data_IF_707160280462
#
_entry.id   IF_707160280462
#
_cell.length_a   1.000
_cell.length_b   1.000
_cell.length_c   1.000
_cell.angle_alpha   90.00
_cell.angle_beta   90.00
_cell.angle_gamma   90.00
#
_symmetry.space_group_name_H-M   'P 1'
#
loop_
_entity.id
_entity.type
_entity.pdbx_description
1 polymer ?
#
# COMPACT_ATOMS: atom_id res chain seq x y z
N UNK A 1 17.65 5.38 9.83
CA UNK A 1 17.20 4.40 8.37
C UNK A 1 16.40 5.46 8.11
N UNK A 2 16.14 5.40 6.62
CA UNK A 2 15.28 5.96 5.78
C UNK A 2 13.91 5.01 5.84
N UNK A 3 12.71 5.90 5.79
CA UNK A 3 11.46 5.07 5.29
C UNK A 3 11.31 4.77 4.46
N UNK A 4 9.98 4.15 4.01
CA UNK A 4 9.70 3.40 2.78
C UNK A 4 9.25 4.64 1.64
N UNK A 5 8.53 5.32 2.01
CA UNK A 5 8.25 6.69 1.17
C UNK A 5 9.15 7.61 -0.09
N UNK A 6 10.26 7.84 0.70
CA UNK A 6 11.23 8.29 -0.06
C UNK A 6 11.72 7.61 -1.71
N UNK A 7 11.87 6.17 -1.51
CA UNK A 7 12.32 5.47 -2.53
C UNK A 7 11.39 4.70 -3.38
N UNK A 8 10.03 4.23 -2.67
CA UNK A 8 8.95 3.70 -3.48
C UNK A 8 8.53 4.47 -3.84
N UNK A 9 7.66 5.87 -3.32
CA UNK A 9 7.14 7.06 -3.68
C UNK A 9 8.12 7.56 -4.36
N UNK A 10 8.93 8.15 -3.89
CA UNK A 10 9.85 9.67 -4.57
C UNK A 10 10.24 9.20 -5.76
N UNK A 11 11.06 8.11 -5.68
CA UNK A 11 12.10 7.53 -6.42
C UNK A 11 11.05 6.37 -7.61
N UNK A 12 10.73 4.89 -7.04
CA UNK A 12 10.03 4.37 -8.43
C UNK A 12 8.72 4.71 -8.55
N UNK A 13 7.63 4.98 -7.61
CA UNK A 13 6.20 5.49 -8.40
C UNK A 13 6.47 7.14 -8.86
N UNK A 14 7.57 7.79 -9.15
CA UNK A 14 7.80 9.13 -9.40
C UNK A 14 8.25 8.64 -11.10
N UNK A 15 9.31 8.07 -10.93
CA UNK A 15 9.86 8.05 -12.37
C UNK A 15 9.41 6.51 -13.17
N UNK A 16 8.60 5.71 -12.41
CA UNK A 16 7.69 4.76 -13.33
C UNK A 16 5.97 5.36 -13.41
N UNK A 17 5.30 6.10 -12.91
CA UNK A 17 4.40 6.94 -12.58
C UNK A 17 4.00 7.86 -13.66
N UNK A 18 4.71 8.75 -12.60
CA UNK A 18 4.58 10.16 -12.81
C UNK A 18 5.44 11.03 -14.06
N UNK A 19 6.53 10.69 -14.24
CA UNK A 19 7.53 11.45 -14.60
C UNK A 19 7.01 11.50 -16.37
N UNK A 20 6.84 12.70 -17.18
CA UNK A 20 6.53 12.75 -18.07
C UNK A 20 7.34 11.99 -19.53
N UNK A 21 8.14 11.70 -19.18
CA UNK A 21 9.18 10.61 -20.03
C UNK A 21 9.70 9.39 -19.26
N UNK A 22 9.35 8.32 -20.01
CA UNK A 22 10.56 7.37 -19.60
C UNK A 22 11.85 7.19 -19.63
N UNK A 23 12.31 7.18 -18.28
CA UNK A 23 13.66 7.22 -18.17
C UNK A 23 14.63 5.97 -17.91
N UNK A 24 15.23 4.89 -18.53
CA UNK A 24 15.49 4.15 -18.57
C UNK A 24 16.54 3.51 -17.19
N UNK A 25 17.67 4.52 -17.06
CA UNK A 25 18.23 4.65 -15.76
C UNK A 25 17.58 4.66 -14.18
N UNK A 26 16.82 5.70 -14.24
CA UNK A 26 16.35 5.85 -12.61
C UNK A 26 15.21 5.22 -12.77
N UNK A 27 14.09 4.23 -13.68
CA UNK A 27 13.62 3.16 -13.34
C UNK A 27 14.36 2.01 -12.75
N UNK A 28 15.28 1.87 -13.81
CA UNK A 28 16.25 0.34 -13.22
C UNK A 28 16.49 0.43 -12.05
N UNK A 29 17.31 1.87 -11.47
CA UNK A 29 17.76 2.45 -10.16
C UNK A 29 17.15 1.92 -9.06
N UNK A 30 15.46 2.32 -8.95
CA UNK A 30 14.63 2.53 -7.84
C UNK A 30 13.54 1.10 -8.10
N UNK A 31 13.39 0.51 -9.50
CA UNK A 31 13.06 -0.97 -9.14
C UNK A 31 13.89 -1.69 -8.42
N UNK A 32 15.29 -1.88 -8.59
CA UNK A 32 16.22 -2.52 -7.84
C UNK A 32 15.90 -2.64 -6.20
N UNK A 33 16.18 -0.86 -6.10
CA UNK A 33 15.67 -0.75 -4.58
C UNK A 33 14.62 -1.40 -4.13
N UNK A 34 13.51 -1.09 -4.77
CA UNK A 34 11.92 -1.14 -4.68
C UNK A 34 12.01 -2.80 -4.42
N UNK A 35 12.26 -3.60 -5.30
CA UNK A 35 12.19 -5.58 -4.84
C UNK A 35 13.43 -5.49 -3.73
N UNK A 36 14.91 -4.67 -3.71
CA UNK A 36 15.32 -5.12 -2.28
C UNK A 36 14.75 -4.83 -1.19
N UNK A 37 13.92 -3.88 -0.99
CA UNK A 37 13.18 -3.56 0.05
C UNK A 37 12.10 -4.51 0.14
N UNK A 38 11.64 -4.77 -0.71
CA UNK A 38 10.08 -6.47 -0.93
C UNK A 38 11.06 -7.34 -0.45
N UNK A 39 12.14 -7.97 -0.69
CA UNK A 39 12.89 -9.04 -0.39
C UNK A 39 12.99 -8.82 1.43
N UNK A 40 13.42 -7.88 1.55
CA UNK A 40 13.97 -7.71 3.52
C UNK A 40 12.60 -7.81 4.00
N UNK A 41 11.28 -7.22 3.77
CA UNK A 41 9.76 -7.43 4.05
C UNK A 41 9.96 -8.93 4.09
N UNK A 42 9.53 -9.49 3.29
CA UNK A 42 9.90 -11.23 3.10
C UNK A 42 10.42 -12.13 3.67
N UNK A 43 11.28 -11.99 3.80
CA UNK A 43 12.37 -12.38 4.83
C UNK A 43 12.33 -12.05 5.91
N UNK A 44 12.05 -11.42 6.53
CA UNK A 44 11.56 -10.76 7.62
C UNK A 44 10.37 -11.58 8.03
N UNK A 45 9.23 -11.60 6.85
CA UNK A 45 7.87 -11.75 7.46
C UNK A 45 7.80 -13.59 7.17
N UNK A 46 8.82 -14.34 6.52
CA UNK A 46 9.18 -15.64 6.30
C UNK A 46 8.72 -15.98 8.01
N UNK A 47 9.38 -15.08 9.13
CA UNK A 47 9.63 -15.30 9.96
C UNK A 47 8.94 -14.70 11.51
N UNK A 48 8.22 -14.19 11.03
CA UNK A 48 7.21 -12.83 12.25
C UNK A 48 5.90 -12.90 11.49
N UNK A 49 5.03 -13.03 12.32
CA UNK A 49 3.41 -12.54 12.21
C UNK A 49 3.44 -11.10 11.50
N UNK A 50 4.19 -10.32 12.01
CA UNK A 50 4.48 -8.86 11.98
C UNK A 50 5.37 -8.21 12.48
N UNK A 51 5.28 -6.68 11.78
CA UNK A 51 6.85 -6.09 11.81
C UNK A 51 7.49 -5.63 12.70
N UNK A 52 7.06 -5.94 14.14
CA UNK A 52 7.76 -6.15 15.28
C UNK A 52 7.21 -7.69 16.52
N UNK A 53 7.61 -8.29 15.73
CA UNK A 53 7.02 -9.20 16.53
C UNK A 53 5.78 -10.05 15.96
N UNK A 54 4.72 -10.49 17.12
CA UNK A 54 3.93 -11.32 16.90
C UNK A 54 2.69 -10.70 16.72
N UNK A 55 2.71 -9.50 16.96
CA UNK A 55 1.64 -8.42 17.61
C UNK A 55 1.78 -7.53 16.20
N UNK A 56 0.58 -7.17 15.94
CA UNK A 56 0.03 -5.83 14.65
C UNK A 56 0.55 -4.78 15.77
N UNK A 57 1.45 -3.47 15.33
CA UNK A 57 1.92 -2.91 15.81
C UNK A 57 1.49 -0.90 14.88
N UNK A 58 2.28 -0.32 15.48
CA UNK A 58 2.31 0.80 14.31
C UNK A 58 3.24 0.77 13.18
N UNK A 59 4.30 0.06 13.52
CA UNK A 59 5.03 0.04 12.59
C UNK A 59 4.42 -1.04 11.25
N UNK A 60 3.38 -1.60 11.41
CA UNK A 60 2.89 -2.64 10.05
C UNK A 60 1.60 -1.40 10.29
N UNK A 61 0.75 -0.03 10.63
CA UNK A 61 0.63 0.55 9.85
C UNK A 61 1.52 1.70 9.16
N UNK A 62 2.70 1.91 9.39
CA UNK A 62 3.40 2.72 8.54
C UNK A 62 3.70 2.24 7.08
N UNK A 63 4.19 1.22 7.38
CA UNK A 63 4.52 -0.29 6.04
C UNK A 63 3.48 -0.42 5.58
N UNK A 64 2.15 -1.06 5.94
CA UNK A 64 0.65 -1.11 4.78
C UNK A 64 0.66 -0.38 3.86
N UNK A 65 0.34 0.87 4.16
CA UNK A 65 0.29 1.66 3.13
C UNK A 65 0.72 2.08 2.33
N UNK A 66 1.90 1.66 1.84
CA UNK A 66 3.00 1.64 1.53
C UNK A 66 3.61 0.07 0.71
N UNK A 67 4.00 -0.94 0.66
CA UNK A 67 4.11 -2.49 0.36
C UNK A 67 2.81 -3.39 0.25
N UNK A 68 1.97 -3.34 1.44
CA UNK A 68 0.65 -3.61 1.08
C UNK A 68 0.02 -3.42 0.01
N UNK A 69 -0.20 -1.99 0.04
CA UNK A 69 -1.22 -1.34 -1.39
C UNK A 69 -0.13 -1.80 -2.38
N UNK A 70 0.78 -1.34 -2.83
CA UNK A 70 1.45 -1.83 -3.87
C UNK A 70 1.21 -3.65 -4.29
N UNK A 71 1.20 -4.21 -2.99
CA UNK A 71 1.00 -5.43 -3.53
C UNK A 71 0.23 -6.41 -3.98
N UNK A 72 -1.12 -5.50 -3.18
CA UNK A 72 -2.35 -5.42 -3.20
C UNK A 72 -2.56 -4.25 -5.11
N UNK A 73 -1.85 -4.38 -5.45
CA UNK A 73 -1.97 -3.30 -7.01
C UNK A 73 -2.86 -1.72 -6.82
N UNK A 74 -2.77 -1.09 -5.92
CA UNK A 74 -3.27 -0.09 -5.75
C UNK A 74 -2.84 0.78 -5.85
N UNK A 75 -1.66 0.84 -6.03
CA UNK A 75 -0.81 1.66 -6.47
C UNK A 75 0.30 1.51 -8.00
N UNK A 76 0.41 2.76 -8.81
CA UNK A 76 1.34 2.42 -9.66
C UNK A 76 0.85 1.60 -10.72
N UNK A 77 0.20 0.57 -11.36
CA UNK A 77 -0.02 -0.47 -11.75
C UNK A 77 1.41 -1.36 -11.80
N UNK A 78 1.56 -1.76 -10.57
CA UNK A 78 3.42 -2.03 -10.68
C UNK A 78 3.79 -3.22 -10.40
N UNK A 79 2.59 -4.17 -10.28
CA UNK A 79 2.30 -5.16 -9.61
C UNK A 79 3.25 -6.62 -10.93
N UNK A 80 2.66 -6.52 -11.50
CA UNK A 80 3.97 -7.61 -12.72
C UNK A 80 5.01 -6.98 -12.87
N UNK A 81 5.42 -5.88 -13.26
CA UNK A 81 6.64 -5.41 -13.40
C UNK A 81 7.71 -5.01 -12.14
N UNK A 82 6.96 -5.61 -10.94
CA UNK A 82 8.14 -5.69 -9.85
C UNK A 82 8.64 -6.83 -9.06
N UNK A 83 7.09 -8.00 -9.79
CA UNK A 83 6.90 -9.42 -9.88
C UNK A 83 6.45 -9.48 -8.18
N UNK A 84 5.21 -8.91 -7.85
CA UNK A 84 4.82 -7.97 -6.72
C UNK A 84 4.21 -9.73 -5.74
N UNK A 85 3.94 -10.43 -6.73
CA UNK A 85 3.43 -12.15 -6.26
C UNK A 85 4.02 -13.08 -5.97
N UNK A 86 5.47 -12.59 -6.06
CA UNK A 86 6.51 -13.44 -5.41
C UNK A 86 7.11 -13.50 -4.59
N UNK A 87 6.17 -12.43 -3.63
CA UNK A 87 6.78 -12.06 -2.31
C UNK A 87 5.77 -12.92 -1.36
N UNK A 88 5.80 -14.00 -1.20
CA UNK A 88 4.53 -14.84 -0.29
C UNK A 88 4.62 -14.28 1.02
N UNK A 89 5.22 -13.98 1.40
CA UNK A 89 5.24 -13.38 3.21
C UNK A 89 4.65 -12.17 3.55
N UNK A 90 5.39 -11.19 2.46
CA UNK A 90 4.27 -10.23 1.98
C UNK A 90 3.42 -9.97 1.89
N UNK A 91 2.93 -11.02 0.34
CA UNK A 91 1.45 -11.33 0.67
C UNK A 91 0.50 -11.64 1.50
N UNK A 92 0.92 -12.35 2.38
CA UNK A 92 0.21 -12.98 3.48
C UNK A 92 -0.06 -12.10 4.49
N UNK A 93 0.99 -10.94 4.93
CA UNK A 93 1.22 -10.19 5.94
C UNK A 93 -0.20 -9.36 5.14
N UNK A 94 -0.12 -8.93 4.11
CA UNK A 94 -1.04 -7.91 3.71
C UNK A 94 -2.31 -7.97 3.77
N UNK A 95 -2.21 -9.76 3.04
CA UNK A 95 -3.55 -9.65 3.37
C UNK A 95 -4.49 -9.86 4.65
N UNK A 96 -3.62 -10.26 5.90
CA UNK A 96 -3.83 -9.99 6.96
C UNK A 96 -4.46 -9.03 7.61
N UNK A 97 -3.69 -8.10 7.33
CA UNK A 97 -4.24 -6.79 7.62
C UNK A 97 -5.08 -6.24 7.07
N UNK A 98 -5.50 -6.35 5.74
CA UNK A 98 -6.49 -5.91 5.04
C UNK A 98 -7.81 -6.40 5.46
N UNK A 99 -7.65 -7.33 6.05
CA UNK A 99 -9.31 -8.26 6.57
C UNK A 99 -9.58 -7.39 7.52
N UNK A 100 -8.72 -7.02 8.43
CA UNK A 100 -9.20 -6.07 9.38
C UNK A 100 -10.06 -4.80 9.19
N UNK A 101 -11.15 -4.78 9.97
CA UNK A 101 -12.47 -4.19 10.16
C UNK A 101 -11.89 -2.47 10.00
N UNK A 102 -11.00 -2.29 10.99
CA UNK A 102 -10.08 -0.71 11.32
C UNK A 102 -9.66 -0.84 9.98
N UNK A 103 -8.60 -1.29 9.41
CA UNK A 103 -8.08 -0.81 8.15
C UNK A 103 -9.04 -0.83 6.75
N UNK A 104 -9.81 -1.54 6.71
CA UNK A 104 -11.35 -1.34 5.80
C UNK A 104 -11.60 0.09 6.06
N UNK A 105 -12.11 0.70 7.17
CA UNK A 105 -12.58 1.70 7.62
C UNK A 105 -11.55 2.44 7.19
N UNK A 106 -10.03 2.87 7.82
CA UNK A 106 -9.12 3.94 8.06
C UNK A 106 -9.24 4.39 6.45
N UNK A 107 -8.81 2.76 5.18
CA UNK A 107 -8.41 3.52 4.10
C UNK A 107 -9.42 3.95 2.93
N UNK A 108 -10.75 4.22 3.66
CA UNK A 108 -11.77 4.95 2.97
C UNK A 108 -11.80 6.28 3.08
N UNK A 109 -11.38 6.99 4.33
CA UNK A 109 -11.49 8.60 4.64
C UNK A 109 -10.14 9.28 4.13
N UNK A 110 -10.44 10.19 3.47
CA UNK A 110 -10.08 11.25 2.64
C UNK A 110 -9.74 10.56 1.29
N UNK A 111 -10.09 9.41 1.09
CA UNK A 111 -10.15 8.70 -0.29
C UNK A 111 -11.21 9.37 -1.42
N UNK A 112 -10.44 9.82 -2.21
CA UNK A 112 -11.27 10.66 -3.86
C UNK A 112 -11.01 9.85 -5.27
N UNK A 113 -10.13 8.37 -5.24
CA UNK A 113 -10.23 7.21 -6.32
C UNK A 113 -11.06 6.11 -6.38
N UNK A 114 -10.93 5.57 -7.10
CA UNK A 114 -11.29 4.09 -6.85
C UNK A 114 -13.10 3.85 -7.01
N UNK A 115 -13.12 2.59 -6.80
CA UNK A 115 -15.00 2.38 -5.89
C UNK A 115 -15.23 3.43 -5.20
N UNK A 116 -16.35 3.99 -5.77
CA UNK A 116 -17.23 5.10 -4.58
C UNK A 116 -17.75 4.29 -3.37
N UNK A 117 -17.98 2.84 -3.29
CA UNK A 117 -18.54 2.72 -2.20
C UNK A 117 -16.77 2.45 -1.28
N UNK A 118 -16.07 2.46 -1.77
CA UNK A 118 -14.63 2.82 -1.18
C UNK A 118 -14.19 3.82 -0.17
N UNK A 119 -14.84 5.36 -1.46
CA UNK A 119 -14.53 6.62 -0.57
C UNK A 119 -15.76 7.32 0.09
N UNK A 120 -14.69 7.49 1.37
CA UNK A 120 -15.16 8.79 2.09
C UNK A 120 -14.63 9.88 2.17
N UNK A 121 -14.75 11.14 1.63
CA UNK A 121 -14.11 11.74 1.09
C UNK A 121 -13.46 12.94 3.00
N UNK A 122 -14.57 12.62 3.72
CA UNK A 122 -14.94 13.29 4.94
C UNK A 122 -15.47 12.41 6.28
N UNK A 123 -14.53 12.41 7.45
CA UNK A 123 -14.91 11.78 8.54
C UNK A 123 -15.50 12.97 10.00
N UNK A 124 -16.41 12.93 9.88
CA UNK A 124 -16.53 13.79 11.27
C UNK A 124 -17.72 12.88 12.08
N UNK A 125 -18.20 11.87 11.95
CA UNK A 125 -19.04 11.21 12.70
C UNK A 125 -18.80 9.47 12.49
N UNK A 126 -18.88 8.44 12.96
CA UNK A 126 -18.67 6.89 12.88
C UNK A 126 -20.15 6.41 12.23
N UNK A 127 -21.11 7.45 12.07
CA UNK A 127 -22.34 6.91 10.99
C UNK A 127 -22.16 7.22 9.75
N UNK A 128 -21.02 7.92 9.37
CA UNK A 128 -20.26 8.53 8.29
C UNK A 128 -19.99 7.22 7.13
N UNK A 129 -19.79 5.70 7.56
CA UNK A 129 -19.47 4.94 6.55
C UNK A 129 -20.76 4.45 6.08
N UNK A 130 -22.16 4.33 7.16
CA UNK A 130 -23.32 4.06 6.71
C UNK A 130 -23.92 4.71 5.59
N UNK A 131 -23.57 5.78 5.49
CA UNK A 131 -24.46 7.14 5.05
C UNK A 131 -23.78 7.85 4.38
N UNK A 132 -22.58 8.08 4.23
CA UNK A 132 -21.62 9.41 3.32
C UNK A 132 -20.47 9.02 3.00
N UNK A 133 -20.55 7.43 2.12
CA UNK A 133 -19.54 7.29 1.38
C UNK A 133 -19.79 7.07 -0.02
N UNK A 134 -19.53 7.52 -0.90
CA UNK A 134 -19.30 8.46 -2.68
C UNK A 134 -20.99 7.65 -3.23
N UNK A 135 -20.71 5.87 -3.15
CA UNK A 135 -21.64 5.57 -3.76
C UNK A 135 -23.39 6.10 -3.14
N UNK A 136 -22.95 6.11 -2.11
CA UNK A 136 -24.65 6.93 -1.31
C UNK A 136 -25.24 7.91 -1.56
N UNK A 137 -23.73 8.92 -1.80
CA UNK A 137 -24.00 10.31 -1.85
C UNK A 137 -24.80 10.53 -3.81
N UNK A 138 -23.99 10.03 -4.28
CA UNK A 138 -24.48 9.91 -5.77
C UNK A 138 -25.73 9.05 -6.71
N UNK A 139 -26.09 7.95 -5.48
CA UNK A 139 -27.22 7.56 -5.72
C UNK A 139 -28.34 8.32 -5.82
#
# INVERSE_FOLDING_TARGET
QMGSAPYLGGGFGHFYAYAPAKMEYPINRFAMETKRQLDVLDRHLANHAFMAGDEYSIADMAIWPWYGALVKGLLYGAGEFLDVTSYAHVVRWTDAIAARPAVKRGRMVNRISGDPASQLHERHDASDFDTRTQDKLQA
#
